data_IF_022837934533
#
_entry.id   IF_022837934533
#
_cell.length_a   1.000
_cell.length_b   1.000
_cell.length_c   1.000
_cell.angle_alpha   90.00
_cell.angle_beta   90.00
_cell.angle_gamma   90.00
#
_symmetry.space_group_name_H-M   'P 1'
#
loop_
_entity.id
_entity.type
_entity.pdbx_description
1 polymer ?
#
# COMPACT_ATOMS: atom_id res chain seq x y z
N UNK A 1 29.91 -7.35 15.82
CA UNK A 1 28.66 -7.19 15.12
C UNK A 1 27.36 -6.66 15.97
N UNK A 2 27.68 -4.94 16.50
CA UNK A 2 26.52 -4.51 17.62
C UNK A 2 25.06 -3.89 16.64
N UNK A 3 24.29 -4.53 17.12
CA UNK A 3 22.48 -4.77 16.83
C UNK A 3 22.01 -3.26 17.50
N UNK A 4 22.06 -2.30 16.66
CA UNK A 4 21.64 -0.96 16.58
C UNK A 4 20.46 -0.99 17.10
N UNK A 5 19.56 -1.13 18.73
CA UNK A 5 18.13 -1.00 19.25
C UNK A 5 17.88 0.09 19.04
N UNK A 6 16.33 -0.07 17.94
CA UNK A 6 15.75 1.00 17.68
C UNK A 6 14.52 1.11 18.81
N UNK A 7 13.78 2.19 18.83
CA UNK A 7 12.51 2.30 19.75
C UNK A 7 11.74 3.00 19.01
N UNK A 8 10.41 2.64 19.10
CA UNK A 8 8.83 2.48 18.38
C UNK A 8 8.08 2.47 19.77
N UNK A 9 7.40 3.82 19.85
CA UNK A 9 6.46 4.15 21.11
C UNK A 9 6.98 3.82 22.78
N UNK A 10 8.56 3.92 22.29
CA UNK A 10 9.06 4.26 24.48
C UNK A 10 9.96 2.44 24.15
N UNK A 11 9.03 1.56 23.45
CA UNK A 11 9.44 0.41 23.59
C UNK A 11 10.87 0.01 22.63
N UNK A 12 11.83 -0.77 23.09
CA UNK A 12 13.37 -0.80 22.52
C UNK A 12 13.00 -2.30 21.86
N UNK A 13 13.32 -2.55 20.43
CA UNK A 13 13.14 -3.37 19.35
C UNK A 13 14.44 -3.70 18.87
N UNK A 14 14.76 -4.95 18.34
CA UNK A 14 15.83 -5.28 17.37
C UNK A 14 15.11 -5.28 16.35
N UNK A 15 15.55 -4.63 15.09
CA UNK A 15 15.13 -4.83 13.75
C UNK A 15 15.60 -5.83 13.10
N UNK A 16 16.35 -6.45 13.51
CA UNK A 16 16.79 -7.96 13.11
C UNK A 16 16.03 -8.76 13.79
N UNK A 17 15.29 -8.83 14.97
CA UNK A 17 14.44 -9.29 15.19
C UNK A 17 12.81 -9.57 14.87
N UNK A 18 12.88 -9.40 13.79
CA UNK A 18 11.49 -9.20 13.44
C UNK A 18 10.98 -10.90 13.74
N UNK A 19 9.39 -11.01 14.33
CA UNK A 19 8.64 -11.67 14.60
C UNK A 19 8.28 -12.53 13.47
N UNK A 20 8.28 -13.57 13.63
CA UNK A 20 8.43 -14.54 12.39
C UNK A 20 6.79 -15.07 11.87
N UNK A 21 6.91 -14.77 10.63
CA UNK A 21 5.31 -14.14 10.22
C UNK A 21 4.69 -15.51 10.66
N UNK A 22 3.93 -15.60 11.20
CA UNK A 22 2.35 -16.40 11.18
C UNK A 22 2.02 -17.05 10.31
N UNK A 23 2.40 -18.26 9.73
CA UNK A 23 1.95 -19.20 8.68
C UNK A 23 0.08 -19.57 8.67
N UNK A 24 -0.31 -19.39 9.63
CA UNK A 24 -1.91 -19.41 9.58
C UNK A 24 -2.74 -18.00 8.74
N UNK A 25 -3.57 -18.68 7.97
CA UNK A 25 -4.00 -17.97 6.85
C UNK A 25 -4.81 -17.33 7.68
N UNK A 26 -4.85 -15.99 7.40
CA UNK A 26 -5.75 -14.75 7.89
C UNK A 26 -7.27 -14.96 6.84
N UNK A 27 -8.34 -15.28 7.82
CA UNK A 27 -9.69 -14.96 7.02
C UNK A 27 -10.39 -13.30 7.03
N UNK A 28 -10.37 -13.03 5.45
CA UNK A 28 -11.08 -11.46 5.01
C UNK A 28 -12.18 -11.40 4.96
N UNK A 29 -12.91 -11.14 5.71
CA UNK A 29 -14.72 -10.82 6.10
C UNK A 29 -14.93 -9.89 5.74
N UNK A 30 -15.58 -9.34 4.60
CA UNK A 30 -15.95 -7.53 4.31
C UNK A 30 -17.38 -7.49 4.04
N UNK A 31 -18.28 -7.35 5.30
CA UNK A 31 -19.63 -6.86 4.58
C UNK A 31 -20.22 -8.41 4.59
N UNK A 32 -19.39 -9.10 5.45
CA UNK A 32 -20.34 -10.89 5.12
C UNK A 32 -19.77 -12.06 4.27
N UNK A 33 -18.99 -11.01 3.19
CA UNK A 33 -18.33 -12.25 2.75
C UNK A 33 -16.99 -12.09 2.55
N UNK A 34 -16.73 -13.43 2.58
CA UNK A 34 -15.70 -13.87 2.89
C UNK A 34 -14.65 -14.12 1.44
N UNK A 35 -13.49 -13.24 1.44
CA UNK A 35 -12.32 -13.00 0.66
C UNK A 35 -11.21 -14.12 0.83
N UNK A 36 -10.71 -15.61 -0.16
CA UNK A 36 -9.79 -16.23 -0.03
C UNK A 36 -8.78 -15.67 -0.57
N UNK A 37 -8.40 -14.17 -1.37
CA UNK A 37 -7.08 -13.58 -0.80
C UNK A 37 -7.46 -12.66 -0.52
N UNK A 38 -6.06 -11.40 -0.24
CA UNK A 38 -6.29 -10.06 0.22
C UNK A 38 -6.19 -9.49 -1.28
N UNK A 39 -7.00 -8.61 -0.82
CA UNK A 39 -7.26 -7.09 -2.46
C UNK A 39 -5.94 -6.96 -3.25
N UNK A 40 -5.95 -7.93 -4.25
CA UNK A 40 -4.94 -7.57 -5.19
C UNK A 40 -5.51 -6.05 -6.13
N UNK A 41 -4.03 -5.32 -5.37
CA UNK A 41 -3.56 -4.12 -6.02
C UNK A 41 -3.02 -3.80 -7.33
N UNK A 42 -3.51 -5.13 -7.98
CA UNK A 42 -2.94 -4.66 -9.79
C UNK A 42 -3.02 -3.58 -10.54
N UNK A 43 -2.04 -3.12 -10.56
CA UNK A 43 -1.69 -1.75 -11.20
C UNK A 43 -2.80 -1.66 -12.44
N UNK A 44 -4.14 -1.07 -12.71
CA UNK A 44 -4.89 -1.11 -13.54
C UNK A 44 -3.52 -0.70 -15.23
N UNK A 45 -4.02 -1.99 -15.95
CA UNK A 45 -3.03 -2.26 -17.31
C UNK A 45 -3.48 -0.55 -18.23
N UNK A 46 -4.70 -0.33 -18.24
CA UNK A 46 -5.18 1.39 -19.11
C UNK A 46 -4.42 2.29 -18.12
N UNK A 47 -3.44 2.92 -19.37
CA UNK A 47 -2.78 3.90 -18.94
C UNK A 47 -2.99 5.60 -18.71
N UNK A 48 -4.61 5.22 -19.16
CA UNK A 48 -5.22 6.83 -19.42
C UNK A 48 -6.42 6.57 -17.50
N UNK A 49 -6.35 7.15 -17.08
CA UNK A 49 -7.62 6.94 -15.81
C UNK A 49 -8.68 8.58 -16.35
N UNK A 50 -10.20 8.63 -16.72
CA UNK A 50 -10.72 9.43 -17.08
C UNK A 50 -11.09 10.05 -15.16
N UNK A 51 -11.10 10.76 -14.82
CA UNK A 51 -11.30 11.82 -13.28
C UNK A 51 -12.59 12.65 -13.90
N UNK A 52 -13.65 12.48 -13.54
CA UNK A 52 -14.75 13.56 -13.47
C UNK A 52 -14.55 14.42 -12.06
N UNK A 53 -14.71 15.44 -11.97
CA UNK A 53 -14.48 16.69 -11.30
C UNK A 53 -15.19 18.02 -11.65
N UNK A 54 -16.29 18.13 -10.88
CA UNK A 54 -17.39 19.32 -11.15
C UNK A 54 -17.82 19.31 -12.49
N UNK A 55 -17.80 18.83 -12.47
CA UNK A 55 -18.38 18.18 -14.23
C UNK A 55 -17.75 18.47 -15.16
N UNK A 56 -16.33 18.50 -15.03
CA UNK A 56 -15.25 18.48 -15.95
C UNK A 56 -14.43 17.04 -15.99
N UNK A 57 -14.14 16.90 -17.37
CA UNK A 57 -13.45 15.08 -17.37
C UNK A 57 -12.30 15.79 -17.74
N UNK A 58 -11.13 15.24 -16.98
CA UNK A 58 -9.84 15.21 -16.77
C UNK A 58 -9.46 13.77 -16.86
N UNK A 59 -8.25 13.74 -18.91
CA UNK A 59 -7.53 12.32 -18.44
C UNK A 59 -6.27 12.44 -18.12
N UNK A 60 -5.88 11.56 -17.05
CA UNK A 60 -4.75 11.67 -16.35
C UNK A 60 -3.91 10.44 -17.38
N UNK A 61 -3.16 11.19 -17.98
CA UNK A 61 -2.38 10.36 -18.11
C UNK A 61 -0.36 10.16 -17.43
N UNK A 62 -0.96 8.72 -16.91
CA UNK A 62 0.14 8.92 -15.61
C UNK A 62 2.13 8.86 -16.11
N UNK A 63 2.50 9.39 -17.38
CA UNK A 63 3.87 10.12 -17.60
C UNK A 63 4.01 11.36 -17.27
N UNK A 64 2.72 11.94 -17.19
CA UNK A 64 2.52 13.57 -16.39
C UNK A 64 2.46 13.78 -15.06
N UNK A 65 1.94 12.92 -14.24
CA UNK A 65 2.16 12.44 -12.96
C UNK A 65 3.68 12.35 -12.41
N UNK A 66 4.39 11.78 -12.96
CA UNK A 66 5.85 11.71 -12.86
C UNK A 66 7.05 12.80 -12.70
N UNK A 67 6.05 13.72 -13.32
CA UNK A 67 6.97 15.25 -12.86
C UNK A 67 7.10 15.76 -11.89
N UNK A 68 7.79 16.09 -11.23
CA UNK A 68 7.82 16.87 -9.73
C UNK A 68 7.08 17.94 -10.20
N UNK A 69 6.22 18.41 -8.89
CA UNK A 69 5.62 19.66 -9.47
C UNK A 69 6.19 20.71 -8.90
N UNK A 70 7.46 20.49 -7.99
CA UNK A 70 8.06 21.97 -7.95
C UNK A 70 9.86 21.66 -7.98
N UNK A 71 10.23 22.28 -8.80
CA UNK A 71 11.67 22.74 -8.75
C UNK A 71 11.77 23.99 -8.38
#
# INVERSE_FOLDING_TARGET
MTTTQRTYRGIPYDPAQHERLSPVKVDHTYRGQHYDAPLSHSVATESTVELHYRGSVYQHRREQARKPVNS
#
